data_IF_417476215682
#
_entry.id   IF_417476215682
#
_cell.length_a   1.000
_cell.length_b   1.000
_cell.length_c   1.000
_cell.angle_alpha   90.00
_cell.angle_beta   90.00
_cell.angle_gamma   90.00
#
_symmetry.space_group_name_H-M   'P 1'
#
loop_
_entity.id
_entity.type
_entity.pdbx_description
1 polymer ?
#
# COMPACT_ATOMS: atom_id res chain seq x y z
N UNK A 1 -29.80 17.70 -5.37
CA UNK A 1 -28.30 17.13 -4.72
C UNK A 1 -27.11 17.40 -6.06
N UNK A 2 -26.49 17.95 -6.04
CA UNK A 2 -25.13 17.62 -6.97
C UNK A 2 -24.94 16.54 -7.35
N UNK A 3 -24.61 16.24 -8.41
CA UNK A 3 -23.83 15.02 -8.86
C UNK A 3 -22.29 14.93 -8.35
N UNK A 4 -21.95 14.22 -8.01
CA UNK A 4 -20.31 13.45 -7.72
C UNK A 4 -20.12 13.12 -9.22
N UNK A 5 -19.27 14.21 -9.91
CA UNK A 5 -18.20 13.49 -11.17
C UNK A 5 -16.93 13.54 -10.89
N UNK A 6 -16.46 12.43 -11.72
CA UNK A 6 -14.72 12.15 -11.73
C UNK A 6 -13.96 13.30 -12.69
N UNK A 7 -13.44 13.85 -12.67
CA UNK A 7 -13.01 14.83 -13.62
C UNK A 7 -11.15 14.82 -13.48
N UNK A 8 -10.63 13.59 -12.90
CA UNK A 8 -9.57 12.89 -12.71
C UNK A 8 -9.28 12.34 -12.01
N UNK A 9 -8.24 10.63 -12.66
CA UNK A 9 -7.71 9.57 -12.00
C UNK A 9 -6.16 9.65 -12.25
N UNK A 10 -5.64 8.72 -11.31
CA UNK A 10 -4.00 9.07 -10.94
C UNK A 10 -3.57 7.89 -10.38
N UNK A 11 -2.36 7.71 -10.43
CA UNK A 11 -1.43 6.68 -9.64
C UNK A 11 -0.45 5.82 -9.97
N UNK A 12 0.27 5.41 -8.87
CA UNK A 12 0.77 3.90 -9.51
C UNK A 12 0.44 2.60 -9.16
N UNK A 13 1.05 1.74 -10.29
CA UNK A 13 1.01 0.33 -8.99
C UNK A 13 1.21 -0.57 -9.86
N UNK A 14 1.34 -1.69 -9.76
CA UNK A 14 2.35 -2.84 -10.35
C UNK A 14 2.85 -3.09 -12.32
N UNK A 15 1.37 -2.33 -12.83
CA UNK A 15 1.49 -2.43 -14.01
C UNK A 15 1.75 -0.45 -14.35
N UNK A 16 2.26 0.00 -13.45
CA UNK A 16 2.45 1.35 -13.63
C UNK A 16 1.73 2.63 -13.86
N UNK A 17 1.95 3.49 -13.74
CA UNK A 17 1.13 5.05 -13.71
C UNK A 17 -0.42 4.48 -14.26
N UNK A 18 -1.02 5.22 -13.53
CA UNK A 18 -2.98 4.63 -13.37
C UNK A 18 -3.37 5.18 -14.72
N UNK A 19 -2.75 6.81 -14.38
CA UNK A 19 -4.06 8.07 -15.41
C UNK A 19 -3.75 7.64 -16.83
N UNK A 20 -4.57 8.44 -17.71
CA UNK A 20 -4.64 7.91 -18.81
C UNK A 20 -4.57 6.98 -19.40
N UNK A 21 -5.24 5.64 -18.63
CA UNK A 21 -4.98 4.28 -18.69
C UNK A 21 -3.63 3.69 -19.27
N UNK A 22 -2.76 3.99 -18.71
CA UNK A 22 -1.23 3.40 -18.59
C UNK A 22 -1.34 1.71 -18.02
N UNK A 23 -1.46 1.84 -17.29
CA UNK A 23 -1.64 0.66 -16.43
C UNK A 23 -2.83 -0.80 -16.85
N UNK A 24 -3.75 0.14 -17.16
CA UNK A 24 -4.72 -1.17 -18.13
C UNK A 24 -3.89 -1.62 -19.38
N UNK A 25 -3.61 -0.71 -20.32
CA UNK A 25 -2.63 -1.37 -20.96
C UNK A 25 -1.44 -1.60 -21.32
N UNK A 26 -0.84 -1.74 -19.92
CA UNK A 26 0.00 -2.89 -19.68
C UNK A 26 -0.76 -4.04 -19.58
N UNK A 27 -1.67 -4.37 -19.01
CA UNK A 27 -2.75 -5.51 -18.44
C UNK A 27 -2.71 -6.12 -19.67
N UNK A 28 -2.82 -5.45 -21.04
CA UNK A 28 -3.62 -6.20 -21.46
C UNK A 28 -2.65 -6.00 -23.28
N UNK A 29 -1.29 -5.49 -22.64
CA UNK A 29 -0.49 -4.95 -23.97
C UNK A 29 -0.76 -5.95 -25.41
N UNK A 30 -0.40 -7.22 -25.04
CA UNK A 30 -0.57 -8.49 -26.04
C UNK A 30 -1.46 -8.20 -26.91
N UNK A 31 -2.39 -7.31 -26.50
CA UNK A 31 -3.92 -7.49 -27.15
C UNK A 31 -4.05 -6.11 -27.94
N UNK A 32 -3.23 -5.17 -28.15
CA UNK A 32 -2.88 -3.96 -28.44
C UNK A 32 -2.51 -4.05 -29.46
N UNK A 33 -2.95 -2.92 -30.88
CA UNK A 33 -2.11 -2.73 -32.11
C UNK A 33 -0.88 -2.07 -31.65
N UNK A 34 0.27 -2.21 -32.33
CA UNK A 34 1.25 -2.01 -32.46
C UNK A 34 1.53 -0.29 -31.91
N UNK A 35 0.65 0.22 -32.50
CA UNK A 35 0.87 1.90 -32.21
C UNK A 35 0.78 1.98 -30.04
N UNK A 36 -0.25 1.82 -30.43
CA UNK A 36 -0.14 1.55 -28.23
C UNK A 36 0.70 0.66 -27.56
N UNK A 37 0.88 -0.59 -28.45
CA UNK A 37 2.10 -1.17 -27.53
C UNK A 37 3.55 -0.66 -27.68
N UNK A 38 3.85 -0.20 -28.47
CA UNK A 38 5.21 1.32 -28.55
C UNK A 38 5.08 2.31 -27.70
N UNK A 39 3.95 2.94 -27.69
CA UNK A 39 3.52 3.92 -26.94
C UNK A 39 3.81 3.76 -25.13
N UNK A 40 2.93 2.71 -24.98
CA UNK A 40 2.83 1.52 -23.79
C UNK A 40 4.43 1.12 -23.14
N UNK A 41 5.27 0.42 -24.43
CA UNK A 41 6.72 0.08 -23.84
C UNK A 41 7.81 1.65 -23.02
N UNK A 42 7.34 2.20 -24.38
CA UNK A 42 7.62 3.53 -24.03
C UNK A 42 7.65 4.44 -23.04
N UNK A 43 6.55 4.69 -22.82
CA UNK A 43 6.06 4.84 -21.10
C UNK A 43 6.27 4.56 -20.08
N UNK A 44 6.62 2.86 -20.33
CA UNK A 44 7.54 2.14 -19.15
C UNK A 44 8.87 2.73 -18.76
N UNK A 45 9.43 2.36 -19.94
CA UNK A 45 11.01 2.67 -20.19
C UNK A 45 11.06 4.04 -19.61
N UNK A 46 10.72 5.02 -19.47
CA UNK A 46 10.66 6.19 -18.90
C UNK A 46 10.87 6.13 -17.56
N UNK A 47 9.31 5.71 -16.92
CA UNK A 47 8.90 5.10 -15.45
C UNK A 47 10.38 4.63 -14.88
N UNK A 48 10.57 3.60 -15.45
CA UNK A 48 11.56 2.60 -15.10
C UNK A 48 12.93 3.35 -15.16
N UNK A 49 13.37 4.48 -15.65
CA UNK A 49 14.57 4.76 -15.97
C UNK A 49 15.70 3.82 -16.68
N UNK A 50 15.11 3.49 -17.69
CA UNK A 50 15.61 2.37 -18.69
C UNK A 50 16.31 3.54 -19.57
N UNK A 51 17.97 2.57 -20.18
CA UNK A 51 18.42 4.12 -20.92
C UNK A 51 18.29 2.37 -22.09
N UNK A 52 17.91 2.87 -23.24
CA UNK A 52 17.79 2.44 -24.51
C UNK A 52 16.86 2.32 -24.89
N UNK A 53 16.25 1.77 -26.86
CA UNK A 53 15.79 2.09 -27.58
C UNK A 53 14.30 0.80 -27.02
N UNK A 54 13.11 2.25 -26.71
CA UNK A 54 12.14 0.46 -26.02
C UNK A 54 11.27 0.33 -27.15
N UNK A 55 11.81 0.13 -28.42
CA UNK A 55 11.60 -1.08 -29.76
C UNK A 55 12.16 -2.21 -29.34
N UNK A 56 13.12 -2.48 -28.54
CA UNK A 56 14.09 -3.41 -28.53
C UNK A 56 13.91 -4.67 -27.79
N UNK A 57 13.98 -5.51 -28.31
CA UNK A 57 13.00 -7.04 -28.15
C UNK A 57 13.74 -7.16 -26.08
N UNK A 58 15.05 -7.21 -26.16
CA UNK A 58 15.61 -7.60 -24.87
C UNK A 58 14.51 -5.96 -23.85
N UNK A 59 14.67 -4.78 -24.35
CA UNK A 59 14.49 -3.86 -23.21
C UNK A 59 12.18 -4.54 -23.12
N UNK A 60 12.05 -5.09 -24.30
CA UNK A 60 10.45 -5.27 -24.14
C UNK A 60 10.61 -6.22 -23.27
N UNK A 61 11.47 -7.27 -23.18
CA UNK A 61 11.62 -8.52 -22.54
C UNK A 61 11.73 -7.77 -20.69
N UNK A 62 12.52 -7.52 -20.55
CA UNK A 62 13.10 -7.23 -19.13
C UNK A 62 11.70 -5.83 -18.50
N UNK A 63 10.95 -5.07 -19.31
CA UNK A 63 9.92 -4.61 -19.18
C UNK A 63 8.60 -5.67 -18.88
N UNK A 64 8.67 -6.50 -19.28
CA UNK A 64 7.36 -7.62 -18.88
C UNK A 64 7.94 -8.31 -17.87
N UNK A 65 9.24 -8.66 -17.52
CA UNK A 65 9.77 -9.32 -15.93
C UNK A 65 9.94 -8.50 -14.75
N UNK A 66 10.37 -7.08 -15.04
CA UNK A 66 10.09 -6.53 -13.92
C UNK A 66 9.07 -5.22 -14.09
N UNK A 67 7.85 -5.72 -14.25
CA UNK A 67 6.40 -5.25 -13.57
C UNK A 67 5.38 -6.35 -13.23
N UNK A 68 4.28 -5.73 -12.67
CA UNK A 68 3.06 -6.69 -12.35
C UNK A 68 3.70 -7.73 -10.75
N UNK A 69 2.72 -8.57 -10.67
CA UNK A 69 3.78 -9.31 -9.72
C UNK A 69 4.80 -10.41 -10.17
N UNK A 70 5.73 -10.58 -9.14
CA UNK A 70 6.92 -11.04 -9.43
C UNK A 70 7.92 -11.54 -8.54
N UNK A 71 9.01 -12.38 -7.85
CA UNK A 71 9.75 -12.21 -7.40
C UNK A 71 9.85 -11.22 -6.58
N UNK A 72 9.74 -10.78 -5.04
CA UNK A 72 10.33 -9.74 -3.78
C UNK A 72 11.28 -8.97 -4.51
N UNK A 73 11.44 -7.62 -4.69
CA UNK A 73 12.56 -7.34 -5.09
C UNK A 73 12.68 -6.13 -3.54
N UNK A 74 12.34 -5.39 -3.29
CA UNK A 74 12.11 -4.45 -2.25
C UNK A 74 13.12 -5.01 -0.93
N UNK A 75 12.61 -5.93 -0.56
CA UNK A 75 13.75 -6.91 0.60
C UNK A 75 14.04 -8.30 -0.20
N UNK A 76 15.33 -8.91 0.24
CA UNK A 76 15.73 -10.10 0.24
C UNK A 76 14.80 -11.27 0.98
N UNK A 77 14.09 -12.46 0.04
CA UNK A 77 12.79 -13.05 0.34
C UNK A 77 14.19 -14.15 1.16
N UNK A 78 14.90 -14.36 0.79
CA UNK A 78 15.96 -15.61 0.87
C UNK A 78 16.85 -15.64 2.02
N UNK A 79 16.78 -13.84 2.64
CA UNK A 79 17.45 -13.96 3.69
C UNK A 79 16.66 -12.81 4.16
N UNK A 80 15.36 -12.67 5.07
CA UNK A 80 15.02 -12.17 6.39
C UNK A 80 15.01 -11.38 7.50
N UNK A 81 15.96 -10.77 7.57
CA UNK A 81 16.32 -10.90 9.21
C UNK A 81 14.89 -10.75 10.21
N UNK A 82 15.07 -11.19 11.11
CA UNK A 82 14.83 -11.69 12.11
C UNK A 82 15.56 -11.58 13.88
N UNK A 83 15.00 -11.92 14.91
CA UNK A 83 14.98 -11.88 16.02
C UNK A 83 14.29 -12.85 16.85
N UNK A 84 14.96 -13.86 17.71
CA UNK A 84 14.87 -15.17 18.56
C UNK A 84 14.97 -14.75 19.60
N UNK A 85 13.99 -14.56 20.47
CA UNK A 85 14.43 -15.09 21.96
C UNK A 85 14.75 -16.15 22.52
N UNK A 86 16.26 -16.01 23.02
CA UNK A 86 16.78 -17.84 23.19
C UNK A 86 16.86 -17.12 25.20
N UNK A 87 16.81 -18.42 25.78
CA UNK A 87 17.79 -18.56 27.45
C UNK A 87 18.66 -19.54 27.25
N UNK A 88 19.68 -18.77 27.24
CA UNK A 88 21.16 -19.61 27.68
C UNK A 88 21.41 -20.18 29.24
N UNK A 89 21.93 -20.93 29.27
CA UNK A 89 22.01 -21.58 30.31
C UNK A 89 23.14 -22.66 30.48
N UNK A 90 24.25 -22.02 31.58
CA UNK A 90 25.74 -23.22 31.43
C UNK A 90 25.17 -24.17 31.66
N UNK A 91 26.02 -25.31 31.16
CA UNK A 91 25.54 -26.81 31.34
C UNK A 91 26.73 -27.21 32.84
N UNK A 92 27.76 -26.75 32.86
CA UNK A 92 28.68 -27.00 33.29
C UNK A 92 29.16 -25.86 35.17
N UNK A 93 28.21 -24.89 35.43
CA UNK A 93 28.02 -23.83 36.09
C UNK A 93 26.87 -23.15 36.42
N UNK A 94 26.70 -22.66 37.65
CA UNK A 94 25.52 -22.12 37.89
C UNK A 94 25.12 -20.57 37.62
N UNK A 95 26.72 -20.07 36.80
CA UNK A 95 26.41 -18.81 36.20
C UNK A 95 27.02 -18.60 34.93
N UNK A 96 26.58 -17.87 34.63
CA UNK A 96 27.42 -17.24 32.68
C UNK A 96 28.02 -16.11 33.28
N UNK A 97 29.23 -16.33 32.70
CA UNK A 97 30.48 -14.60 32.89
C UNK A 97 30.55 -14.54 31.23
N UNK A 98 29.94 -12.49 31.31
CA UNK A 98 30.32 -12.33 29.94
C UNK A 98 30.86 -10.86 30.22
N UNK A 99 31.53 -9.93 29.38
CA UNK A 99 31.68 -8.73 29.16
C UNK A 99 30.79 -7.74 28.32
N UNK A 100 30.42 -6.85 28.58
CA UNK A 100 29.96 -5.54 27.40
C UNK A 100 30.22 -4.54 28.08
N UNK A 101 30.25 -3.85 26.98
CA UNK A 101 30.65 -1.70 27.07
C UNK A 101 29.70 -1.31 28.14
N UNK A 102 30.12 -0.77 29.12
CA UNK A 102 29.15 -0.03 30.06
C UNK A 102 28.33 0.47 29.82
N UNK A 103 28.19 1.15 28.57
CA UNK A 103 27.14 2.11 28.02
C UNK A 103 26.21 1.19 27.25
N UNK A 104 26.40 0.09 27.73
CA UNK A 104 25.24 -0.87 27.45
C UNK A 104 24.26 -1.53 28.33
N UNK A 105 25.10 -0.85 29.83
CA UNK A 105 24.12 -1.85 30.91
C UNK A 105 23.04 -1.46 30.59
N UNK A 106 22.00 -1.77 30.92
CA UNK A 106 20.70 -1.81 31.55
C UNK A 106 20.25 -0.90 32.44
N UNK A 107 19.51 0.26 32.42
CA UNK A 107 19.65 1.40 33.40
C UNK A 107 18.91 0.37 34.82
N UNK A 108 18.08 -0.46 34.72
CA UNK A 108 17.78 -1.20 36.03
C UNK A 108 18.65 -2.51 35.94
N UNK A 109 19.51 -2.70 37.03
CA UNK A 109 20.21 -4.00 36.84
C UNK A 109 19.63 -5.06 37.19
N UNK A 110 19.20 -6.29 36.37
CA UNK A 110 19.19 -7.52 36.72
C UNK A 110 18.99 -8.16 38.45
N UNK A 111 18.60 -8.46 39.23
CA UNK A 111 19.00 -8.86 40.14
C UNK A 111 19.57 -10.31 40.46
N UNK A 112 19.78 -10.83 39.55
CA UNK A 112 20.27 -12.32 39.15
C UNK A 112 21.87 -11.97 38.44
N UNK A 113 22.04 -10.71 38.31
CA UNK A 113 23.48 -10.09 37.35
C UNK A 113 24.01 -9.33 38.32
N UNK A 114 25.87 -9.68 38.83
CA UNK A 114 27.26 -8.76 39.99
C UNK A 114 27.32 -8.70 38.69
N UNK A 115 28.01 -7.21 38.90
CA UNK A 115 28.94 -6.39 38.19
C UNK A 115 30.38 -6.37 38.50
N UNK A 116 31.31 -6.49 37.88
CA UNK A 116 32.77 -5.97 38.29
C UNK A 116 32.70 -5.05 36.95
N UNK A 117 33.26 -3.72 37.33
CA UNK A 117 33.69 -2.89 36.76
C UNK A 117 35.34 -2.85 36.11
N UNK A 118 35.34 -3.38 34.98
CA UNK A 118 37.13 -3.63 34.34
C UNK A 118 37.75 -2.42 34.25
N UNK A 119 37.06 -1.31 33.50
CA UNK A 119 37.14 -0.01 33.15
C UNK A 119 36.31 0.56 33.04
N UNK A 120 36.92 1.72 32.51
CA UNK A 120 35.71 3.29 31.96
C UNK A 120 34.79 2.44 31.01
N UNK A 121 35.29 1.64 30.15
CA UNK A 121 34.99 1.09 28.65
C UNK A 121 34.18 0.02 29.00
N UNK A 122 34.32 -0.64 29.73
CA UNK A 122 33.88 -2.82 29.58
C UNK A 122 33.73 -2.38 31.52
N UNK A 123 32.42 -3.36 31.50
CA UNK A 123 32.07 -4.50 32.46
C UNK A 123 31.88 -5.83 32.37
N UNK A 124 32.23 -6.65 33.89
CA UNK A 124 32.21 -7.82 33.36
C UNK A 124 30.70 -8.24 34.48
N UNK A 125 30.01 -9.02 33.82
CA UNK A 125 28.75 -9.48 34.36
C UNK A 125 28.55 -11.03 34.50
N UNK A 126 28.66 -11.54 35.96
CA UNK A 126 28.15 -13.08 35.99
C UNK A 126 26.87 -13.02 36.63
N UNK A 127 26.06 -13.70 35.08
CA UNK A 127 24.87 -13.51 35.67
C UNK A 127 24.46 -15.17 36.22
N UNK A 128 23.66 -15.19 37.22
CA UNK A 128 23.38 -16.91 38.12
C UNK A 128 22.02 -17.31 37.26
N UNK A 129 22.59 -18.44 37.21
CA UNK A 129 21.05 -19.33 36.65
C UNK A 129 21.05 -19.51 34.87
N UNK A 130 20.45 -18.06 34.27
CA UNK A 130 20.37 -18.13 33.08
C UNK A 130 20.09 -16.62 32.58
N UNK A 131 20.56 -16.43 31.14
CA UNK A 131 20.53 -15.12 30.71
C UNK A 131 19.33 -15.62 29.24
N UNK A 132 18.23 -14.53 29.47
CA UNK A 132 17.68 -14.35 28.41
C UNK A 132 17.78 -13.29 27.22
N UNK A 133 18.36 -13.82 26.30
CA UNK A 133 18.68 -12.83 25.54
C UNK A 133 18.23 -12.42 23.53
N UNK A 134 18.25 -11.75 22.81
CA UNK A 134 17.52 -12.09 21.48
C UNK A 134 18.65 -12.28 20.54
N UNK A 135 18.28 -12.95 19.84
CA UNK A 135 19.27 -13.76 18.97
C UNK A 135 19.46 -12.82 17.65
N UNK A 136 19.77 -12.61 16.89
CA UNK A 136 19.44 -12.35 15.32
C UNK A 136 19.73 -14.13 14.59
N UNK A 137 18.61 -13.71 14.01
CA UNK A 137 17.88 -15.05 13.53
C UNK A 137 17.47 -14.88 11.41
N UNK A 138 18.05 -15.35 10.87
CA UNK A 138 17.46 -15.37 9.54
C UNK A 138 17.19 -16.20 8.71
N UNK A 139 15.62 -16.04 7.91
CA UNK A 139 14.64 -16.87 7.36
C UNK A 139 14.76 -16.66 5.93
N UNK A 140 14.56 -17.41 5.57
CA UNK A 140 13.77 -17.24 3.84
C UNK A 140 12.20 -17.71 4.12
N UNK A 141 11.70 -16.18 3.79
CA UNK A 141 10.44 -16.20 3.47
C UNK A 141 9.84 -17.37 2.88
N UNK A 142 8.42 -17.77 3.28
CA UNK A 142 7.73 -18.26 2.43
C UNK A 142 6.45 -18.46 1.22
N UNK A 143 6.90 -16.71 1.51
CA UNK A 143 5.87 -15.94 0.32
C UNK A 143 7.09 -15.24 -0.34
N UNK A 144 7.11 -15.53 -1.61
CA UNK A 144 8.02 -14.80 -2.35
C UNK A 144 7.43 -13.88 -3.42
N UNK A 145 6.31 -13.65 -3.90
CA UNK A 145 5.43 -13.64 -4.94
C UNK A 145 5.13 -12.05 -4.33
N UNK A 146 4.86 -10.94 -4.93
CA UNK A 146 3.95 -9.49 -4.65
C UNK A 146 4.17 -8.86 -5.83
N UNK A 147 3.27 -8.13 -6.07
CA UNK A 147 2.81 -6.54 -6.36
C UNK A 147 3.54 -5.88 -6.19
N UNK A 148 4.70 -5.14 -7.04
CA UNK A 148 5.86 -4.60 -7.25
C UNK A 148 5.55 -3.06 -8.28
N UNK A 149 5.50 -1.68 -7.94
CA UNK A 149 5.72 -0.71 -8.58
C UNK A 149 6.68 -1.10 -9.44
N UNK A 150 6.73 -0.63 -11.17
CA UNK A 150 7.76 -0.71 -11.70
C UNK A 150 9.27 -0.99 -11.31
N UNK A 151 10.19 -1.90 -11.66
CA UNK A 151 11.10 -1.99 -11.13
C UNK A 151 12.31 -0.56 -11.64
N UNK A 152 12.95 0.31 -11.03
CA UNK A 152 13.60 1.35 -11.57
C UNK A 152 13.03 2.67 -10.94
N UNK A 153 11.83 2.50 -11.20
CA UNK A 153 10.33 3.89 -10.50
C UNK A 153 11.15 4.01 -8.61
N UNK A 154 11.03 5.23 -8.83
CA UNK A 154 11.77 5.45 -7.57
C UNK A 154 11.05 6.75 -6.70
N UNK A 155 9.88 6.32 -5.99
CA UNK A 155 9.10 7.52 -5.50
C UNK A 155 9.60 8.78 -4.78
N UNK A 156 10.83 8.02 -4.11
CA UNK A 156 11.61 9.00 -3.01
C UNK A 156 12.81 9.54 -3.78
N UNK A 157 12.78 10.08 -4.96
CA UNK A 157 13.47 10.94 -6.02
C UNK A 157 12.78 11.99 -6.09
N UNK A 158 11.38 12.02 -6.22
CA UNK A 158 10.06 12.86 -7.10
C UNK A 158 10.57 14.09 -6.23
N UNK A 159 10.38 14.12 -4.77
CA UNK A 159 10.51 15.06 -4.18
C UNK A 159 11.15 15.19 -3.31
N UNK A 160 11.07 15.90 -1.76
CA UNK A 160 12.20 16.11 -0.76
C UNK A 160 11.73 15.44 0.42
N UNK A 161 12.24 14.06 0.13
CA UNK A 161 11.47 12.57 0.72
C UNK A 161 12.01 12.20 1.67
N UNK A 162 12.87 12.77 2.25
CA UNK A 162 13.90 11.63 3.28
C UNK A 162 13.50 11.82 4.59
N UNK A 163 13.49 10.00 4.51
CA UNK A 163 12.63 9.49 6.08
C UNK A 163 11.12 9.25 5.91
N UNK A 164 11.01 9.06 4.72
CA UNK A 164 9.20 9.07 4.44
C UNK A 164 8.89 7.81 4.37
N UNK A 165 7.84 7.52 5.05
CA UNK A 165 8.23 5.66 4.23
C UNK A 165 7.11 5.62 3.28
N UNK A 166 7.73 4.56 2.41
CA UNK A 166 7.37 4.35 1.02
C UNK A 166 5.78 4.39 0.98
N UNK A 167 4.82 4.23 1.86
CA UNK A 167 3.70 4.71 1.16
C UNK A 167 3.19 5.79 1.36
N UNK A 168 3.87 6.81 1.64
CA UNK A 168 3.80 8.27 1.66
C UNK A 168 4.41 8.57 0.33
N UNK A 169 5.34 8.06 -0.27
CA UNK A 169 5.87 8.28 -1.01
C UNK A 169 5.29 7.86 -2.26
N UNK A 170 4.76 7.10 -2.31
CA UNK A 170 3.86 6.51 -3.66
C UNK A 170 2.47 7.32 -3.18
N UNK A 171 2.05 8.01 -2.22
CA UNK A 171 0.89 8.86 -2.11
C UNK A 171 1.36 10.06 -2.68
N UNK A 172 2.34 10.47 -3.05
CA UNK A 172 2.58 11.82 -3.54
C UNK A 172 2.76 12.13 -4.89
N UNK A 173 3.16 10.71 -5.21
CA UNK A 173 3.20 10.71 -6.45
C UNK A 173 1.69 10.24 -7.05
N UNK A 174 0.97 9.53 -6.78
CA UNK A 174 0.12 8.85 -7.10
C UNK A 174 -1.35 10.30 -7.53
N UNK A 175 -1.38 10.94 -6.18
CA UNK A 175 -2.28 12.13 -5.84
C UNK A 175 -1.45 13.23 -6.76
N UNK A 176 -0.81 13.60 -7.30
CA UNK A 176 -0.19 14.61 -8.28
C UNK A 176 -0.56 13.87 -9.62
N UNK A 177 -0.05 12.50 -9.79
CA UNK A 177 -0.56 12.37 -11.41
C UNK A 177 -2.15 11.96 -11.53
N UNK A 178 -3.45 11.54 -10.22
CA UNK A 178 -4.38 12.17 -10.40
C UNK A 178 -4.71 13.31 -10.87
N UNK A 179 -4.09 14.51 -9.96
CA UNK A 179 -4.50 16.22 -10.39
C UNK A 179 -4.23 16.30 -11.17
N UNK A 180 -3.32 15.99 -11.67
CA UNK A 180 -2.67 16.61 -13.32
C UNK A 180 -3.34 15.85 -14.47
N UNK A 181 -3.69 14.69 -14.06
CA UNK A 181 -4.78 14.32 -15.35
C UNK A 181 -6.33 14.70 -15.32
N UNK A 182 -6.46 16.24 -14.70
CA UNK A 182 -7.77 17.12 -15.15
C UNK A 182 -7.47 17.92 -15.50
N UNK A 183 -6.29 18.24 -15.77
CA UNK A 183 -5.87 19.15 -17.10
C UNK A 183 -5.44 20.80 -16.44
N UNK A 184 -6.28 20.78 -14.54
CA UNK A 184 -5.57 21.93 -14.02
C UNK A 184 -4.80 22.25 -13.70
N UNK A 185 -3.64 23.26 -13.57
CA UNK A 185 -2.72 23.51 -12.15
C UNK A 185 -2.93 22.76 -10.80
N UNK A 186 -2.23 22.92 -9.98
CA UNK A 186 -2.74 23.08 -8.30
C UNK A 186 -3.09 24.10 -8.22
N UNK A 187 -3.05 24.97 -8.45
CA UNK A 187 -3.02 26.43 -8.14
C UNK A 187 -4.75 27.33 -8.74
N UNK A 188 -4.63 26.87 -10.08
CA UNK A 188 -6.07 26.53 -10.23
C UNK A 188 -7.30 25.64 -9.89
N UNK A 189 -6.89 24.64 -9.65
CA UNK A 189 -7.45 23.45 -8.93
C UNK A 189 -7.95 24.45 -7.60
N UNK A 190 -7.17 24.58 -6.63
CA UNK A 190 -7.58 25.02 -5.84
C UNK A 190 -8.41 26.51 -5.62
N UNK A 191 -8.35 27.27 -6.36
CA UNK A 191 -9.16 28.74 -6.39
C UNK A 191 -10.10 28.61 -7.01
N UNK A 192 -10.97 27.03 -7.61
CA UNK A 192 -12.28 27.21 -7.89
C UNK A 192 -13.08 27.30 -7.06
N UNK A 193 -12.59 26.98 -5.83
CA UNK A 193 -13.49 27.25 -4.99
C UNK A 193 -13.22 27.77 -3.97
N UNK A 194 -14.32 27.90 -2.31
CA UNK A 194 -13.27 28.58 -1.60
C UNK A 194 -12.82 27.31 -0.46
N UNK A 195 -11.10 27.86 0.83
CA UNK A 195 -10.85 26.84 1.05
C UNK A 195 -11.41 25.70 2.09
N UNK A 196 -12.79 26.14 2.06
CA UNK A 196 -13.35 25.38 2.91
C UNK A 196 -14.61 24.05 2.13
N UNK A 197 -14.19 24.79 0.76
CA UNK A 197 -15.13 23.34 -0.07
C UNK A 197 -14.28 22.65 -0.97
N UNK A 198 -12.78 22.34 -0.67
CA UNK A 198 -12.22 21.38 -0.85
C UNK A 198 -11.56 20.41 0.27
N UNK A 199 -11.16 19.05 -0.34
CA UNK A 199 -11.20 18.43 0.95
C UNK A 199 -10.10 17.11 0.13
N UNK A 200 -9.42 16.29 0.93
CA UNK A 200 -8.59 15.17 0.62
C UNK A 200 -9.23 14.10 1.63
N UNK A 201 -9.40 12.99 1.36
CA UNK A 201 -10.24 11.89 2.15
C UNK A 201 -9.73 10.68 1.67
N UNK A 202 -8.73 10.19 2.31
CA UNK A 202 -7.68 8.89 2.26
C UNK A 202 -7.42 8.05 3.47
N UNK A 203 -6.79 7.25 3.21
CA UNK A 203 -6.03 6.09 3.99
C UNK A 203 -5.05 5.27 3.77
N UNK A 204 -4.40 4.66 4.66
CA UNK A 204 -4.13 3.08 4.36
C UNK A 204 -4.35 2.10 5.30
N UNK A 205 -5.01 0.69 5.10
CA UNK A 205 -5.42 -0.26 5.27
C UNK A 205 -4.31 -0.53 6.71
N UNK A 206 -3.59 -0.30 6.52
CA UNK A 206 -2.52 -1.12 7.36
C UNK A 206 -1.67 0.04 8.09
N UNK A 207 -1.73 1.37 7.45
CA UNK A 207 -0.60 2.27 7.77
C UNK A 207 1.18 2.00 7.11
N UNK A 208 1.92 2.49 7.96
CA UNK A 208 3.18 2.44 7.24
C UNK A 208 3.95 1.86 8.43
N UNK A 209 4.24 0.73 7.83
CA UNK A 209 4.93 -0.39 8.81
C UNK A 209 6.36 -0.62 8.57
N UNK A 210 7.11 0.40 7.60
CA UNK A 210 8.23 0.20 6.96
C UNK A 210 9.36 0.74 7.99
N UNK A 211 10.51 0.58 7.99
CA UNK A 211 11.40 0.87 9.05
C UNK A 211 11.68 2.73 9.12
N UNK A 212 10.92 3.10 8.46
CA UNK A 212 10.54 4.58 8.46
C UNK A 212 9.66 5.16 9.42
N UNK A 213 8.19 4.11 9.29
CA UNK A 213 7.66 4.59 10.49
C UNK A 213 7.40 3.63 11.49
N UNK A 214 6.11 2.90 11.80
CA UNK A 214 5.65 2.12 12.75
C UNK A 214 6.76 0.58 12.64
N UNK A 215 7.58 0.26 11.75
CA UNK A 215 8.24 -0.84 11.94
C UNK A 215 9.57 -0.18 12.77
N UNK A 216 10.20 0.57 12.24
CA UNK A 216 11.26 1.47 12.70
C UNK A 216 11.29 1.65 14.39
N UNK A 217 9.76 2.35 14.81
CA UNK A 217 9.21 2.62 16.24
C UNK A 217 9.63 1.06 16.89
N UNK A 218 9.26 -0.07 16.35
CA UNK A 218 8.86 -1.03 17.26
C UNK A 218 10.03 -2.17 17.29
N UNK A 219 11.14 -1.79 16.35
CA UNK A 219 12.07 -2.49 15.74
C UNK A 219 13.50 -1.77 16.56
N UNK A 220 13.55 -0.76 15.80
CA UNK A 220 14.59 0.18 16.40
C UNK A 220 15.15 -0.41 17.78
N UNK A 221 14.43 0.12 19.14
CA UNK A 221 15.00 -0.34 20.34
C UNK A 221 15.70 -1.67 20.42
N UNK A 222 15.09 -2.62 19.99
CA UNK A 222 15.56 -3.86 20.04
C UNK A 222 16.81 -4.77 19.44
N UNK A 223 17.21 -3.51 18.34
CA UNK A 223 18.69 -3.68 18.14
C UNK A 223 19.52 -2.58 18.23
N UNK A 224 19.04 -2.10 19.93
CA UNK A 224 19.87 -0.64 20.19
C UNK A 224 19.54 0.80 19.04
N UNK A 225 19.13 0.74 18.08
CA UNK A 225 18.68 2.07 17.09
C UNK A 225 18.05 2.99 18.69
N UNK A 226 17.87 4.22 18.03
CA UNK A 226 17.00 5.17 18.46
C UNK A 226 15.59 5.55 17.65
N UNK A 227 14.58 5.58 18.28
CA UNK A 227 13.54 5.66 17.54
C UNK A 227 13.49 6.90 16.95
N UNK A 228 12.97 7.81 15.83
CA UNK A 228 13.19 8.73 15.54
C UNK A 228 11.50 9.68 16.11
N UNK A 229 11.58 10.95 16.06
CA UNK A 229 9.81 11.56 16.55
C UNK A 229 9.31 11.29 14.98
N UNK A 230 10.19 10.76 13.92
CA UNK A 230 8.77 10.72 12.74
C UNK A 230 8.19 9.56 12.38
N UNK A 231 8.72 8.49 13.48
CA UNK A 231 8.25 7.25 13.41
C UNK A 231 6.91 6.47 13.62
N UNK A 232 6.17 7.76 14.64
CA UNK A 232 5.02 7.79 15.36
C UNK A 232 4.22 8.20 14.32
N UNK A 233 3.99 9.70 13.76
CA UNK A 233 3.62 10.40 13.07
C UNK A 233 3.11 10.29 12.05
N UNK A 234 4.28 9.85 11.21
CA UNK A 234 4.33 9.04 9.84
C UNK A 234 3.85 7.81 9.52
N UNK A 235 3.63 6.96 10.86
CA UNK A 235 3.08 5.50 10.68
C UNK A 235 1.57 5.37 10.34
N UNK A 236 0.38 6.41 10.97
CA UNK A 236 -0.38 6.67 11.32
C UNK A 236 -1.35 6.10 9.38
N UNK A 237 -2.34 5.75 9.61
CA UNK A 237 -3.38 5.46 8.53
C UNK A 237 -3.99 6.24 7.88
N UNK A 238 -4.27 7.32 8.40
CA UNK A 238 -5.14 8.51 7.77
C UNK A 238 -4.10 9.91 7.07
N UNK A 239 -2.43 8.99 7.08
CA UNK A 239 -1.36 10.20 6.58
C UNK A 239 -1.71 10.68 5.61
N UNK A 240 -2.09 9.81 4.69
CA UNK A 240 -1.98 10.21 3.05
C UNK A 240 -2.88 11.58 2.82
N UNK A 241 -3.89 11.79 3.50
CA UNK A 241 -4.27 12.83 3.18
C UNK A 241 -3.74 13.77 3.71
N UNK A 242 -3.38 14.00 4.87
CA UNK A 242 -2.14 14.79 4.97
C UNK A 242 -1.17 15.09 4.19
N UNK A 243 -0.43 14.42 3.68
CA UNK A 243 0.73 14.36 2.56
C UNK A 243 0.38 15.19 1.72
N UNK A 244 -1.06 14.61 0.92
CA UNK A 244 -1.33 15.30 -0.23
C UNK A 244 -1.77 16.66 -0.10
N UNK A 245 -2.32 16.74 0.85
CA UNK A 245 -2.40 19.08 1.50
C UNK A 245 -1.66 19.08 1.38
N UNK A 246 -0.64 18.36 2.32
CA UNK A 246 1.13 19.18 2.51
C UNK A 246 1.84 18.87 1.42
N UNK A 247 1.97 18.53 0.48
CA UNK A 247 3.19 18.47 -0.62
C UNK A 247 2.82 18.90 -1.69
N UNK A 248 1.43 18.90 -2.01
CA UNK A 248 0.73 19.33 -3.40
C UNK A 248 0.01 20.34 -3.19
N UNK A 249 -1.23 19.87 -2.83
CA UNK A 249 -2.22 20.85 -2.07
C UNK A 249 -2.10 22.05 -1.90
N UNK A 250 -1.46 22.67 -0.89
CA UNK A 250 -1.44 23.66 0.37
C UNK A 250 -2.43 24.15 0.52
N UNK A 251 -3.36 23.44 0.66
CA UNK A 251 -4.93 24.07 1.06
C UNK A 251 -5.45 23.87 2.77
N UNK A 252 -6.13 24.91 3.03
CA UNK A 252 -6.54 24.60 4.68
C UNK A 252 -8.43 24.33 4.23
N UNK A 253 -8.37 23.24 3.44
CA UNK A 253 -9.63 22.68 3.72
C UNK A 253 -9.51 21.27 4.70
N UNK A 254 -10.31 20.48 4.68
CA UNK A 254 -10.40 19.20 5.65
C UNK A 254 -9.42 17.93 5.16
N UNK A 255 -8.80 17.42 5.85
CA UNK A 255 -8.16 16.09 5.28
C UNK A 255 -8.58 15.49 6.82
N UNK A 256 -8.90 14.12 6.18
CA UNK A 256 -9.62 13.03 6.97
C UNK A 256 -9.43 11.80 5.86
N UNK A 257 -9.45 10.30 7.21
CA UNK A 257 -9.37 9.03 6.30
C UNK A 257 -10.41 8.15 7.13
N UNK A 258 -10.80 7.28 6.52
CA UNK A 258 -11.85 6.43 7.37
C UNK A 258 -10.89 5.09 6.98
N UNK A 259 -11.06 3.69 7.68
CA UNK A 259 -10.42 3.14 7.86
C UNK A 259 -11.42 1.82 7.51
N UNK A 260 -11.47 1.03 6.85
CA UNK A 260 -12.43 -0.17 6.79
C UNK A 260 -11.35 -1.32 6.10
N UNK A 261 -10.06 -1.73 6.09
CA UNK A 261 -9.59 -2.91 5.54
C UNK A 261 -9.18 -2.63 4.26
N UNK A 262 -9.65 -3.78 3.35
CA UNK A 262 -9.38 -3.64 1.67
C UNK A 262 -10.70 -2.54 1.81
N UNK A 263 -11.19 -2.28 2.15
CA UNK A 263 -12.35 -1.35 1.71
C UNK A 263 -12.01 0.20 2.27
N UNK A 264 -11.00 0.61 2.31
CA UNK A 264 -10.85 1.81 2.83
C UNK A 264 -11.12 2.83 1.46
N UNK A 265 -10.66 2.47 0.71
CA UNK A 265 -10.92 3.69 -0.22
C UNK A 265 -12.21 3.83 -0.49
N UNK A 266 -13.35 2.80 -0.78
CA UNK A 266 -14.90 2.84 -0.71
C UNK A 266 -15.13 3.89 -0.02
N UNK A 267 -15.39 3.47 1.55
CA UNK A 267 -15.50 4.26 2.56
C UNK A 267 -14.86 5.67 2.24
N UNK A 268 -13.84 6.21 1.59
CA UNK A 268 -13.37 7.22 1.78
C UNK A 268 -14.20 8.21 0.66
N UNK A 269 -14.40 7.37 -0.47
CA UNK A 269 -15.31 7.86 -1.86
C UNK A 269 -16.95 8.20 -1.32
N UNK A 270 -17.36 7.00 -0.19
CA UNK A 270 -18.40 7.15 0.06
C UNK A 270 -18.57 8.51 1.39
N UNK A 271 -17.43 9.22 1.58
CA UNK A 271 -17.46 10.18 2.56
C UNK A 271 -17.43 11.59 1.33
N UNK A 272 -16.60 11.44 0.66
CA UNK A 272 -16.45 12.15 -0.90
C UNK A 272 -17.66 12.38 -1.13
N UNK A 273 -18.84 11.21 -2.00
CA UNK A 273 -19.79 11.68 -2.51
C UNK A 273 -20.87 12.14 -1.38
N UNK A 274 -20.79 11.69 -0.03
CA UNK A 274 -22.23 12.56 1.03
C UNK A 274 -21.93 13.89 1.11
N UNK A 275 -20.51 14.13 0.89
CA UNK A 275 -20.07 15.67 1.12
C UNK A 275 -20.39 16.93 0.47
N UNK A 276 -19.96 15.90 -1.05
CA UNK A 276 -20.63 16.90 -2.63
C UNK A 276 -22.41 16.91 -2.49
N UNK A 277 -22.96 15.56 -2.10
CA UNK A 277 -24.05 16.08 -1.85
C UNK A 277 -25.10 16.43 -1.29
N UNK A 278 -24.20 16.87 -0.32
CA UNK A 278 -25.05 17.74 0.94
C UNK A 278 -24.50 18.90 0.60
N UNK A 279 -23.69 19.41 -0.58
CA UNK A 279 -22.92 20.99 -0.68
C UNK A 279 -22.11 21.05 0.03
N UNK A 280 -21.38 20.29 1.23
CA UNK A 280 -20.06 20.82 1.85
C UNK A 280 -18.71 21.22 1.31
N UNK A 281 -18.86 20.23 0.05
CA UNK A 281 -17.65 20.06 -0.85
C UNK A 281 -18.00 20.51 -1.98
N UNK A 282 -17.41 21.15 -2.91
CA UNK A 282 -17.29 21.24 -4.49
C UNK A 282 -16.03 20.10 -4.59
N UNK A 283 -15.11 20.11 -4.16
CA UNK A 283 -13.79 19.32 -4.81
C UNK A 283 -13.20 18.46 -3.92
N UNK A 284 -12.80 17.39 -4.32
CA UNK A 284 -12.46 15.96 -3.12
C UNK A 284 -11.26 15.30 -4.20
N UNK A 285 -10.49 15.43 -3.47
CA UNK A 285 -9.27 14.30 -3.95
C UNK A 285 -9.31 13.60 -3.07
N UNK A 286 -9.96 12.24 -3.50
CA UNK A 286 -10.23 10.95 -2.47
C UNK A 286 -9.28 9.46 -3.16
N UNK A 287 -8.52 9.09 -2.23
CA UNK A 287 -7.60 8.04 -2.71
C UNK A 287 -7.13 7.00 -1.90
N UNK A 288 -6.43 6.27 -1.79
CA UNK A 288 -5.85 5.37 -1.01
C UNK A 288 -4.31 4.73 -1.48
N UNK A 289 -3.18 4.72 -0.67
CA UNK A 289 -2.25 4.15 -0.94
C UNK A 289 -1.99 2.82 0.32
N UNK A 290 -0.99 2.21 -0.49
CA UNK A 290 -0.75 0.84 0.16
C UNK A 290 0.74 0.48 0.10
N UNK A 291 1.40 0.39 0.91
CA UNK A 291 3.05 -0.35 0.57
C UNK A 291 2.95 -1.29 1.84
N UNK A 292 2.76 -2.84 1.60
CA UNK A 292 2.64 -3.78 2.35
C UNK A 292 3.80 -4.58 2.38
N UNK A 293 4.64 -4.56 1.13
CA UNK A 293 5.61 -5.36 0.83
C UNK A 293 6.81 -5.21 1.75
N UNK A 294 6.28 -5.82 3.12
CA UNK A 294 7.54 -5.80 4.04
C UNK A 294 7.54 -6.53 5.06
N UNK A 295 8.75 -7.21 5.28
CA UNK A 295 8.83 -9.01 5.61
C UNK A 295 7.65 -9.42 6.60
N UNK A 296 7.60 -8.39 7.98
CA UNK A 296 6.66 -8.50 9.14
C UNK A 296 4.90 -8.42 8.67
N UNK A 297 4.69 -7.87 7.40
CA UNK A 297 3.10 -7.48 6.65
C UNK A 297 3.47 -8.77 6.38
N UNK A 298 4.11 -9.23 5.85
CA UNK A 298 3.63 -10.59 4.35
C UNK A 298 4.02 -11.64 5.65
N UNK A 299 4.56 -12.18 7.01
CA UNK A 299 4.62 -12.48 7.77
C UNK A 299 2.98 -12.90 8.45
N UNK A 300 2.69 -11.67 8.77
CA UNK A 300 1.40 -11.35 9.95
C UNK A 300 0.20 -12.08 8.44
N UNK A 301 0.06 -11.49 7.55
CA UNK A 301 -0.89 -12.10 6.44
C UNK A 301 -0.42 -13.54 6.29
N UNK A 302 0.49 -14.17 6.10
CA UNK A 302 0.62 -15.58 5.82
C UNK A 302 0.22 -16.29 7.43
N UNK A 303 0.60 -15.94 8.01
CA UNK A 303 -0.39 -16.48 9.47
C UNK A 303 -1.58 -16.87 9.51
N UNK A 304 -1.65 -15.63 9.33
CA UNK A 304 -3.38 -15.43 8.98
C UNK A 304 -4.03 -17.09 7.94
N UNK A 305 -3.41 -18.06 7.54
CA UNK A 305 -3.37 -18.63 6.39
C UNK A 305 -4.19 -18.23 4.86
N UNK A 306 -3.96 -16.84 5.18
CA UNK A 306 -4.64 -15.24 4.11
C UNK A 306 -3.45 -15.98 2.55
N UNK A 307 -2.45 -15.57 3.13
CA UNK A 307 -1.16 -15.66 1.12
C UNK A 307 -1.04 -16.92 1.13
N UNK A 308 -0.74 -16.33 -0.22
CA UNK A 308 -0.34 -17.92 -1.24
C UNK A 308 0.84 -18.47 -1.25
N UNK A 309 0.98 -19.14 -0.74
CA UNK A 309 2.72 -19.52 -0.07
C UNK A 309 3.35 -20.07 -1.31
N UNK A 310 4.71 -20.32 -1.14
CA UNK A 310 4.87 -21.38 -2.77
C UNK A 310 4.95 -22.16 -2.83
N UNK A 311 4.96 -22.72 -1.67
CA UNK A 311 4.46 -24.46 -1.29
C UNK A 311 3.51 -24.79 -2.40
N UNK A 312 2.70 -24.15 -1.78
CA UNK A 312 1.11 -24.53 -2.41
C UNK A 312 1.03 -23.98 -3.63
N UNK A 313 1.71 -22.77 -4.19
CA UNK A 313 1.69 -22.43 -5.70
C UNK A 313 1.97 -23.41 -6.43
N UNK A 314 3.61 -24.12 -5.62
CA UNK A 314 4.00 -25.20 -6.81
C UNK A 314 3.42 -26.84 -6.83
N UNK A 315 2.41 -27.09 -5.52
CA UNK A 315 1.69 -27.94 -5.82
C UNK A 315 0.27 -27.61 -6.71
N UNK A 316 -0.06 -26.68 -7.00
CA UNK A 316 -1.13 -26.05 -7.50
C UNK A 316 -0.73 -26.47 -9.41
N UNK A 317 0.56 -25.81 -9.61
CA UNK A 317 1.47 -25.76 -10.86
C UNK A 317 1.90 -27.20 -10.97
N UNK A 318 2.03 -28.51 -10.24
CA UNK A 318 2.46 -29.53 -10.40
C UNK A 318 4.30 -29.57 -10.95
N UNK A 319 5.00 -28.08 -10.06
CA UNK A 319 6.19 -27.98 -10.38
C UNK A 319 6.95 -27.64 -9.19
N UNK A 320 8.24 -27.83 -9.38
CA UNK A 320 9.41 -27.91 -8.20
C UNK A 320 9.46 -26.35 -8.10
N UNK A 321 9.35 -25.61 -9.28
CA UNK A 321 9.66 -24.32 -9.08
C UNK A 321 8.26 -23.09 -9.21
N UNK A 322 8.52 -22.25 -8.06
CA UNK A 322 7.72 -21.56 -7.98
C UNK A 322 7.14 -20.30 -8.82
N UNK A 323 6.21 -20.17 -9.73
CA UNK A 323 6.37 -19.40 -11.06
C UNK A 323 5.26 -17.75 -9.87
N UNK A 324 6.33 -16.87 -9.49
CA UNK A 324 6.25 -15.98 -9.00
C UNK A 324 4.51 -15.04 -9.82
N UNK A 325 4.75 -14.89 -11.11
CA UNK A 325 4.01 -14.62 -12.00
C UNK A 325 2.22 -14.74 -12.10
N UNK A 326 2.38 -15.75 -11.38
CA UNK A 326 0.68 -16.99 -11.48
C UNK A 326 0.52 -17.13 -9.90
N UNK A 327 0.88 -16.12 -9.25
CA UNK A 327 0.56 -16.14 -7.62
C UNK A 327 -0.58 -15.88 -7.41
N UNK A 328 -1.47 -14.92 -8.32
CA UNK A 328 -2.83 -14.46 -8.35
C UNK A 328 -3.62 -14.75 -9.46
N UNK A 329 -4.64 -15.83 -8.45
CA UNK A 329 -5.34 -16.55 -9.39
C UNK A 329 -7.11 -16.39 -9.40
N UNK A 330 -7.64 -15.17 -8.78
CA UNK A 330 -8.98 -14.89 -9.50
C UNK A 330 -9.58 -16.08 -10.07
N UNK A 331 -10.92 -16.51 -9.19
CA UNK A 331 -11.90 -17.35 -10.02
C UNK A 331 -11.23 -18.43 -10.84
N UNK A 332 -10.28 -19.15 -10.26
CA UNK A 332 -9.80 -20.18 -10.71
C UNK A 332 -9.35 -20.90 -9.58
N UNK A 333 -8.57 -22.44 -9.30
CA UNK A 333 -7.68 -22.70 -8.38
C UNK A 333 -6.36 -21.82 -8.02
N UNK A 334 -6.49 -21.56 -6.40
CA UNK A 334 -5.44 -20.53 -5.69
C UNK A 334 -5.07 -20.98 -4.68
N UNK A 335 -3.99 -20.40 -3.78
CA UNK A 335 -3.47 -20.38 -2.49
C UNK A 335 -3.71 -19.64 -1.72
N UNK A 336 -4.23 -18.58 -2.23
CA UNK A 336 -4.85 -17.30 -1.01
C UNK A 336 -4.47 -16.18 -1.61
N UNK A 337 -4.37 -14.83 -1.27
CA UNK A 337 -4.22 -13.69 -2.28
C UNK A 337 -2.19 -13.25 -2.09
N UNK A 338 -2.67 -12.07 -2.65
CA UNK A 338 -1.09 -11.60 -3.14
C UNK A 338 -0.61 -10.34 -2.44
N UNK A 339 0.25 -9.83 -1.96
CA UNK A 339 -0.23 -8.39 -1.36
C UNK A 339 0.80 -7.54 -2.63
N UNK A 340 0.02 -6.47 -2.22
CA UNK A 340 0.92 -5.46 -3.91
C UNK A 340 0.84 -4.08 -3.42
N UNK A 341 1.71 -3.28 -4.03
CA UNK A 341 2.12 -2.11 -3.43
C UNK A 341 0.91 -1.07 -4.51
N UNK A 342 0.28 -0.16 -4.06
CA UNK A 342 -0.39 0.90 -5.14
C UNK A 342 -0.36 2.16 -4.24
N UNK A 343 -0.72 3.22 -5.22
CA UNK A 343 -1.41 4.57 -4.53
C UNK A 343 -2.32 4.85 -5.87
N UNK A 344 -3.45 4.69 -5.62
CA UNK A 344 -4.73 5.28 -6.68
C UNK A 344 -5.29 6.15 -5.74
N UNK A 345 -5.87 7.16 -7.07
CA UNK A 345 -6.84 8.46 -6.45
C UNK A 345 -7.43 8.77 -7.55
N UNK A 346 -8.64 9.50 -6.79
CA UNK A 346 -9.55 10.18 -7.88
C UNK A 346 -9.90 11.65 -7.52
N UNK A 347 -10.21 12.42 -8.63
CA UNK A 347 -10.68 13.71 -8.48
C UNK A 347 -12.25 14.19 -8.44
N UNK A 348 -12.74 14.37 -7.74
CA UNK A 348 -14.56 14.84 -7.82
C UNK A 348 -14.60 15.82 -7.66
N UNK A 349 -15.73 16.24 -8.23
CA UNK A 349 -16.58 17.76 -8.46
C UNK A 349 -17.74 17.50 -8.23
N UNK A 350 -18.87 18.81 -8.09
CA UNK A 350 -19.87 18.89 -8.09
C UNK A 350 -19.93 19.13 -9.53
N UNK A 351 -21.17 18.61 -10.29
CA UNK A 351 -21.60 18.65 -11.50
C UNK A 351 -21.43 19.97 -12.10
N UNK A 352 -22.20 21.41 -11.39
CA UNK A 352 -21.76 22.64 -11.69
C UNK A 352 -20.70 22.65 -11.78
N UNK A 353 -19.97 22.84 -10.63
CA UNK A 353 -18.26 23.38 -10.72
C UNK A 353 -17.84 22.42 -12.06
N UNK A 354 -18.03 21.37 -12.37
CA UNK A 354 -16.85 20.71 -13.45
C UNK A 354 -17.77 21.29 -14.88
N UNK A 355 -18.95 21.71 -15.38
CA UNK A 355 -19.28 22.07 -16.16
C UNK A 355 -19.39 23.78 -16.38
N UNK A 356 -19.14 24.61 -15.40
CA UNK A 356 -18.51 25.96 -15.01
C UNK A 356 -17.30 26.13 -15.47
N UNK A 357 -16.08 25.29 -14.74
CA UNK A 357 -14.98 25.28 -14.81
C UNK A 357 -14.48 24.11 -16.27
N UNK A 358 -14.87 24.09 -17.28
CA UNK A 358 -14.36 23.61 -18.62
C UNK A 358 -13.86 21.80 -18.10
N UNK A 359 -14.25 20.92 -16.92
CA UNK A 359 -13.93 20.41 -16.69
C UNK A 359 -13.61 19.14 -17.29
N UNK A 360 -12.97 18.04 -17.74
CA UNK A 360 -13.01 16.65 -18.37
C UNK A 360 -14.05 15.81 -17.73
N UNK A 361 -14.80 15.66 -18.19
CA UNK A 361 -16.00 14.53 -16.80
C UNK A 361 -15.42 13.23 -18.18
N UNK A 362 -15.03 12.21 -16.68
CA UNK A 362 -14.62 10.77 -17.11
C UNK A 362 -15.86 9.95 -17.21
N UNK A 363 -16.85 10.43 -15.95
CA UNK A 363 -17.97 9.67 -15.69
C UNK A 363 -18.84 9.79 -14.09
N UNK A 364 -19.97 9.78 -13.66
CA UNK A 364 -20.28 9.80 -12.44
C UNK A 364 -20.34 9.13 -11.25
N UNK A 365 -20.08 9.66 -10.22
CA UNK A 365 -19.99 8.58 -9.45
C UNK A 365 -21.90 8.28 -8.33
N UNK A 366 -22.34 8.07 -9.09
CA UNK A 366 -23.95 8.22 -8.18
C UNK A 366 -23.63 7.56 -6.90
N UNK A 367 -23.24 6.97 -6.66
CA UNK A 367 -23.52 5.92 -5.12
C UNK A 367 -22.69 5.14 -4.17
N UNK A 368 -22.53 5.12 -3.60
CA UNK A 368 -21.41 4.05 -3.10
C UNK A 368 -21.99 3.32 -1.67
N UNK A 369 -22.17 1.82 -1.81
CA UNK A 369 -22.85 1.52 -0.45
C UNK A 369 -21.63 0.18 0.17
N UNK A 370 -21.27 1.08 1.31
CA UNK A 370 -20.78 -0.24 2.54
C UNK A 370 -21.90 -0.38 3.90
N UNK A 371 -21.28 -1.61 4.09
CA UNK A 371 -22.14 -2.70 5.12
C UNK A 371 -21.46 -3.45 5.97
N UNK A 372 -21.29 -3.35 7.09
CA UNK A 372 -20.81 -4.24 8.21
C UNK A 372 -20.87 -5.86 7.60
N UNK A 373 -20.22 -6.74 7.54
CA UNK A 373 -20.45 -8.11 7.26
C UNK A 373 -21.17 -9.02 8.50
N UNK A 374 -21.80 -8.02 9.47
CA UNK A 374 -22.40 -8.78 10.37
C UNK A 374 -21.49 -9.56 11.59
N UNK A 375 -22.41 -10.45 12.36
CA UNK A 375 -22.17 -10.97 13.29
C UNK A 375 -21.07 -12.30 12.85
N UNK A 376 -19.53 -11.66 13.07
CA UNK A 376 -18.08 -12.68 12.66
C UNK A 376 -17.14 -12.80 13.65
N UNK A 377 -16.28 -13.71 13.28
CA UNK A 377 -15.30 -13.66 13.73
C UNK A 377 -13.84 -12.27 12.65
N UNK A 378 -12.94 -12.49 13.40
CA UNK A 378 -11.96 -11.60 13.16
C UNK A 378 -11.47 -11.26 11.83
N UNK A 379 -12.15 -12.15 10.94
CA UNK A 379 -11.38 -12.43 9.12
C UNK A 379 -12.62 -12.04 8.92
N UNK A 380 -12.63 -11.43 7.29
CA UNK A 380 -13.83 -11.10 7.16
C UNK A 380 -14.49 -12.79 5.91
N UNK A 381 -15.54 -12.86 6.14
CA UNK A 381 -16.39 -13.70 5.15
C UNK A 381 -17.32 -13.72 4.80
N UNK A 382 -18.14 -14.23 3.57
CA UNK A 382 -19.41 -14.05 3.31
C UNK A 382 -20.58 -13.95 4.04
N UNK A 383 -20.65 -12.73 4.17
CA UNK A 383 -22.24 -12.15 4.78
C UNK A 383 -23.14 -11.46 4.80
N UNK A 384 -24.57 -11.01 5.23
CA UNK A 384 -25.48 -10.10 4.73
C UNK A 384 -24.95 -9.18 4.72
N UNK A 385 -23.87 -8.10 4.98
CA UNK A 385 -23.23 -7.07 4.43
C UNK A 385 -23.16 -6.95 3.11
N UNK A 386 -22.50 -8.16 2.77
CA UNK A 386 -21.98 -8.17 0.82
C UNK A 386 -23.14 -8.30 -0.08
N UNK A 387 -23.99 -8.69 0.53
CA UNK A 387 -25.31 -9.15 -0.19
C UNK A 387 -26.28 -7.94 -0.41
N UNK A 388 -26.18 -7.35 0.89
CA UNK A 388 -26.87 -5.99 0.79
C UNK A 388 -26.17 -4.85 -0.10
N UNK A 389 -24.82 -5.02 0.15
CA UNK A 389 -23.95 -3.93 -0.72
C UNK A 389 -23.92 -4.16 -2.42
N UNK A 390 -24.30 -5.65 -2.66
CA UNK A 390 -24.33 -5.82 -3.97
C UNK A 390 -25.88 -5.60 -4.74
N UNK A 391 -26.56 -5.81 -3.84
CA UNK A 391 -27.95 -5.67 -4.41
C UNK A 391 -29.13 -4.65 -3.97
N UNK A 392 -28.09 -3.40 -3.36
CA UNK A 392 -28.11 -2.18 -3.42
C UNK A 392 -27.37 -1.03 -4.32
N UNK A 393 -26.12 -1.89 -4.77
CA UNK A 393 -25.46 -1.27 -5.90
C UNK A 393 -26.84 -1.18 -7.46
N UNK A 394 -27.09 -2.65 -7.72
CA UNK A 394 -27.70 -3.42 -8.39
C UNK A 394 -28.73 -2.64 -8.67
N UNK A 395 -29.76 -2.43 -7.52
CA UNK A 395 -31.21 -1.18 -7.44
C UNK A 395 -30.87 0.16 -7.80
N UNK A 396 -29.56 0.99 -7.37
CA UNK A 396 -29.07 2.31 -7.91
C UNK A 396 -28.95 2.24 -9.56
N UNK A 397 -28.33 1.52 -9.68
CA UNK A 397 -27.85 1.15 -11.24
C UNK A 397 -28.90 0.81 -11.98
N UNK A 398 -30.42 0.09 -11.77
CA UNK A 398 -31.52 -0.27 -11.98
C UNK A 398 -32.30 1.12 -12.19
N UNK A 399 -32.17 1.67 -10.68
CA UNK A 399 -33.02 3.02 -11.00
C UNK A 399 -32.99 4.26 -11.86
N UNK A 400 -31.41 4.21 -11.79
CA UNK A 400 -31.28 5.69 -12.78
C UNK A 400 -30.92 5.26 -14.10
N UNK A 401 -30.64 4.15 -14.80
CA UNK A 401 -30.06 3.79 -15.72
C UNK A 401 -31.62 2.68 -16.41
N UNK A 402 -32.21 2.34 -15.73
CA UNK A 402 -33.06 1.23 -16.24
C UNK A 402 -32.44 -0.71 -16.37
N UNK A 403 -33.57 -1.59 -16.14
CA UNK A 403 -33.29 -2.79 -15.93
C UNK A 403 -32.17 -3.20 -17.18
N UNK A 404 -32.19 -2.70 -17.84
CA UNK A 404 -31.51 -3.28 -19.43
C UNK A 404 -30.06 -3.29 -18.67
N UNK A 405 -30.15 -2.31 -18.11
CA UNK A 405 -28.18 -1.64 -18.10
C UNK A 405 -27.89 -2.95 -17.16
N UNK A 406 -28.45 -4.04 -16.23
CA UNK A 406 -27.84 -4.48 -15.08
C UNK A 406 -27.58 -6.39 -16.11
N UNK A 407 -27.71 -6.43 -18.08
CA UNK A 407 -27.76 -7.18 -18.47
C UNK A 407 -26.80 -6.52 -19.34
N UNK A 408 -26.84 -5.66 -20.19
CA UNK A 408 -26.03 -5.37 -21.57
C UNK A 408 -25.33 -3.84 -21.03
N UNK A 409 -24.44 -3.49 -21.60
CA UNK A 409 -23.19 -2.28 -21.86
C UNK A 409 -22.77 -2.16 -19.94
N UNK A 410 -23.04 -3.09 -18.99
CA UNK A 410 -22.28 -3.31 -17.41
C UNK A 410 -21.76 -4.09 -17.38
N UNK A 411 -20.32 -4.00 -16.53
CA UNK A 411 -19.55 -4.99 -15.92
C UNK A 411 -19.34 -4.66 -14.29
N UNK A 412 -19.07 -5.64 -13.60
CA UNK A 412 -18.44 -6.00 -12.23
C UNK A 412 -17.00 -6.10 -12.12
N UNK A 413 -16.65 -4.94 -11.49
CA UNK A 413 -15.33 -5.30 -10.90
C UNK A 413 -15.37 -6.00 -9.57
N UNK A 414 -14.75 -7.38 -9.35
CA UNK A 414 -14.95 -8.14 -7.84
C UNK A 414 -13.73 -7.61 -7.33
N UNK A 415 -13.53 -7.90 -6.03
CA UNK A 415 -12.65 -7.87 -5.29
C UNK A 415 -10.96 -8.39 -5.86
N UNK A 416 -11.48 -9.74 -5.85
CA UNK A 416 -10.40 -10.57 -6.84
C UNK A 416 -9.10 -10.89 -6.21
N UNK A 417 -9.33 -11.52 -5.15
CA UNK A 417 -8.64 -11.52 -4.39
C UNK A 417 -6.65 -12.42 -4.97
N UNK A 418 -7.39 -13.51 -5.39
CA UNK A 418 -6.63 -14.62 -5.99
C UNK A 418 -7.12 -15.82 -4.99
#
# INVERSE_FOLDING_TARGET
SPLPLMVGFGGINPAGRASFHHAYRRLVIDKLDQEKQDGTFASLAKLMRLDGNSQDSTVRQYIKDHTLIRKIEIFDPDAVNWHSSATLKNTDAKSITFKIPTKQLPETIPSNWSLTKINDKETQIICEESLSVLLPDERVSKVTSAGQVPSGFDPAALYASRSHPRGLQLTVYGASDAIQSTGFKVEELRNLVRPDEIAVYSGSAMGQLDNDAYGGLLQNPLTGRRPTSKHCALGLPEMPGDFVNAYILGSVGETAGIIGACATFLYNVKRAIDDIRSGNKRVVIVGNSEAPVVPHVIEGYRVMGALAEDEELKALDDSDICDNRRACRPFSSNAGFTCAEASIWLVLMDDQLALESGARILGSVPDVFVHADGYKKSIPGPGIGNYLTVAKAMASAKNLLGEQVLRQGSFMQAHGTG
#
